data_IF_629500164086
#
_entry.id   IF_629500164086
#
_cell.length_a   1.000
_cell.length_b   1.000
_cell.length_c   1.000
_cell.angle_alpha   90.00
_cell.angle_beta   90.00
_cell.angle_gamma   90.00
#
_symmetry.space_group_name_H-M   'P 1'
#
loop_
_entity.id
_entity.type
_entity.pdbx_description
1 polymer ?
#
# COMPACT_ATOMS: atom_id res chain seq x y z
N UNK A 1 6.90 -0.44 -40.32
CA UNK A 1 5.87 -1.10 -38.84
C UNK A 1 5.27 0.62 -38.53
N UNK A 2 4.35 0.09 -38.32
CA UNK A 2 3.13 1.38 -38.19
C UNK A 2 3.83 1.78 -36.36
N UNK A 3 4.29 3.01 -35.95
CA UNK A 3 4.60 3.90 -34.89
C UNK A 3 3.26 3.74 -33.90
N UNK A 4 3.17 2.93 -33.16
CA UNK A 4 2.73 3.24 -31.89
C UNK A 4 2.28 4.50 -31.51
N UNK A 5 0.82 5.27 -31.22
CA UNK A 5 1.05 6.48 -30.42
C UNK A 5 1.69 6.18 -29.13
N UNK A 6 2.37 7.32 -28.88
CA UNK A 6 2.49 7.38 -27.41
C UNK A 6 1.32 7.40 -26.06
N UNK A 7 1.30 6.06 -25.22
CA UNK A 7 0.13 6.37 -24.46
C UNK A 7 0.96 7.09 -22.98
N UNK A 8 -0.11 7.77 -22.32
CA UNK A 8 -0.01 7.58 -20.96
C UNK A 8 0.12 6.69 -20.27
N UNK A 9 1.00 6.89 -18.97
CA UNK A 9 0.96 5.69 -18.43
C UNK A 9 0.15 5.04 -17.21
N UNK A 10 -1.68 5.66 -17.51
CA UNK A 10 -2.61 5.20 -17.33
C UNK A 10 -2.99 3.93 -18.21
N UNK A 11 -3.07 4.12 -19.16
CA UNK A 11 -3.63 3.48 -20.05
C UNK A 11 -2.74 2.58 -20.76
N UNK A 12 -1.45 2.73 -20.44
CA UNK A 12 -0.29 1.83 -21.07
C UNK A 12 -0.31 0.12 -19.33
N UNK A 13 -0.89 0.78 -18.66
CA UNK A 13 -1.05 -0.42 -17.44
C UNK A 13 -2.16 -0.98 -17.98
N UNK A 14 -3.58 -0.35 -18.10
CA UNK A 14 -4.48 -1.13 -18.06
C UNK A 14 -4.48 -1.97 -19.14
N UNK A 15 -3.93 -1.86 -20.83
CA UNK A 15 -3.56 -2.47 -21.46
C UNK A 15 -2.78 -3.64 -21.16
N UNK A 16 -1.78 -3.33 -21.06
CA UNK A 16 -0.89 -4.62 -20.10
C UNK A 16 -1.42 -5.41 -19.68
N UNK A 17 -2.27 -4.59 -18.79
CA UNK A 17 -3.30 -5.76 -17.68
C UNK A 17 -4.37 -6.85 -18.19
N UNK A 18 -4.72 -6.17 -19.30
CA UNK A 18 -5.68 -6.41 -20.27
C UNK A 18 -5.07 -7.37 -21.32
N UNK A 19 -3.80 -7.67 -21.36
CA UNK A 19 -3.26 -8.44 -22.45
C UNK A 19 -3.42 -7.47 -23.79
N UNK A 20 -3.87 -6.77 -24.02
CA UNK A 20 -3.81 -5.86 -25.31
C UNK A 20 -2.61 -5.07 -25.57
N UNK A 21 -2.45 -4.81 -26.41
CA UNK A 21 -0.77 -3.77 -27.22
C UNK A 21 -0.38 -2.69 -26.49
N UNK A 22 0.44 -2.25 -26.21
CA UNK A 22 1.22 -1.72 -25.29
C UNK A 22 2.56 -0.31 -26.16
N UNK A 23 2.85 0.72 -26.10
CA UNK A 23 3.62 1.40 -26.81
C UNK A 23 4.84 0.61 -25.89
N UNK A 24 5.42 0.67 -25.04
CA UNK A 24 6.48 -0.18 -24.07
C UNK A 24 5.89 -0.64 -23.09
N UNK A 25 6.25 -1.35 -22.25
CA UNK A 25 6.32 -2.86 -21.08
C UNK A 25 5.90 -1.31 -20.23
N UNK A 26 4.53 -1.32 -19.25
CA UNK A 26 4.75 -0.70 -18.26
C UNK A 26 5.47 -1.02 -16.97
N UNK A 27 6.36 0.02 -16.42
CA UNK A 27 6.78 -0.44 -15.00
C UNK A 27 6.06 0.04 -14.10
N UNK A 28 5.48 -0.99 -12.69
CA UNK A 28 5.24 -0.69 -12.00
C UNK A 28 5.50 -1.48 -10.65
N UNK A 29 5.48 -0.27 -9.46
CA UNK A 29 5.95 -0.83 -8.45
C UNK A 29 4.48 -1.07 -7.47
N UNK A 30 4.03 -2.51 -7.21
CA UNK A 30 2.72 -2.80 -6.41
C UNK A 30 3.37 -3.16 -5.48
N UNK A 31 4.16 -3.19 -5.03
CA UNK A 31 4.72 -3.61 -3.31
C UNK A 31 4.71 -2.46 -2.28
N UNK A 32 6.17 -1.91 -2.22
CA UNK A 32 6.08 -0.95 -1.79
C UNK A 32 7.57 -0.27 -1.99
N UNK A 33 7.40 1.22 -1.96
CA UNK A 33 8.50 2.32 -3.03
C UNK A 33 9.02 2.98 -2.22
N UNK A 34 8.80 3.17 -0.65
CA UNK A 34 9.24 3.59 0.51
C UNK A 34 10.67 3.53 0.49
N UNK A 35 11.71 4.52 0.62
CA UNK A 35 13.34 4.37 1.08
C UNK A 35 13.01 5.07 2.24
N UNK A 36 14.16 5.49 2.69
CA UNK A 36 14.71 6.41 3.25
C UNK A 36 15.16 7.61 2.90
N UNK A 37 15.83 7.77 2.12
CA UNK A 37 15.92 8.73 0.97
C UNK A 37 14.81 9.70 -0.20
N UNK A 38 13.81 8.81 0.02
CA UNK A 38 12.19 9.40 -0.17
C UNK A 38 11.74 10.16 0.59
N UNK A 39 11.73 9.36 1.44
CA UNK A 39 11.31 9.89 3.18
C UNK A 39 11.87 11.38 3.48
N UNK A 40 13.27 11.03 3.32
CA UNK A 40 14.11 12.48 3.31
C UNK A 40 13.34 14.04 2.46
N UNK A 41 13.48 13.05 1.03
CA UNK A 41 12.55 14.13 -0.51
C UNK A 41 11.61 15.02 0.18
N UNK A 42 10.47 14.03 0.38
CA UNK A 42 9.16 14.62 0.74
C UNK A 42 8.89 15.13 2.63
N UNK A 43 10.06 14.88 3.31
CA UNK A 43 9.43 14.85 4.65
C UNK A 43 8.45 14.35 5.33
N UNK A 44 8.17 12.92 5.03
CA UNK A 44 7.10 11.65 4.73
C UNK A 44 7.71 10.62 5.76
N UNK A 45 8.58 10.88 6.77
CA UNK A 45 9.12 9.71 7.60
C UNK A 45 8.44 8.87 8.32
N UNK A 46 8.35 7.26 8.69
CA UNK A 46 7.77 6.75 8.97
C UNK A 46 7.96 6.70 10.97
N UNK A 47 6.74 6.68 11.71
CA UNK A 47 6.04 5.82 11.18
C UNK A 47 4.62 7.09 11.21
N UNK A 48 5.49 8.29 10.66
CA UNK A 48 3.84 9.25 10.67
C UNK A 48 3.34 9.05 8.83
N UNK A 49 3.94 9.03 7.71
CA UNK A 49 3.82 8.35 6.24
C UNK A 49 2.81 7.26 6.10
N UNK A 50 2.51 6.37 7.53
CA UNK A 50 1.74 5.18 7.42
C UNK A 50 0.34 5.97 8.07
N UNK A 51 0.35 6.84 9.06
CA UNK A 51 -0.87 7.24 9.93
C UNK A 51 -1.57 8.51 9.55
N UNK A 52 -0.88 9.32 8.76
CA UNK A 52 -1.15 10.82 7.64
C UNK A 52 -1.51 10.51 6.28
N UNK A 53 -2.61 11.47 6.09
CA UNK A 53 -3.08 10.73 4.30
C UNK A 53 -2.07 11.62 3.74
N UNK A 54 -1.86 13.17 4.14
CA UNK A 54 -1.14 13.77 2.84
C UNK A 54 0.40 13.59 2.69
N UNK A 55 0.86 13.21 4.15
CA UNK A 55 2.83 12.08 3.90
C UNK A 55 2.37 10.81 3.40
N UNK A 56 1.23 10.59 3.47
CA UNK A 56 1.75 8.97 3.06
C UNK A 56 1.48 8.97 1.41
N UNK A 57 0.71 10.14 1.09
CA UNK A 57 0.29 10.42 -0.75
C UNK A 57 1.16 10.86 -1.73
N UNK A 58 2.28 11.95 -0.71
CA UNK A 58 3.38 12.50 -0.54
C UNK A 58 4.14 11.60 -1.23
N UNK A 59 4.59 10.63 -0.23
CA UNK A 59 5.65 9.66 0.38
C UNK A 59 5.28 8.71 -1.42
N UNK A 60 4.37 8.01 -1.47
CA UNK A 60 3.84 7.19 -2.68
C UNK A 60 4.03 7.76 -3.91
N UNK A 61 3.36 9.32 -4.44
CA UNK A 61 3.94 10.24 -5.48
C UNK A 61 5.18 10.09 -6.10
N UNK A 62 6.13 9.85 -5.19
CA UNK A 62 7.83 10.15 -5.52
C UNK A 62 7.93 8.68 -6.46
N UNK A 63 7.10 7.18 -6.37
CA UNK A 63 7.13 6.78 -7.24
C UNK A 63 6.68 7.25 -8.62
N UNK A 64 5.81 7.95 -9.15
CA UNK A 64 5.87 8.36 -10.07
C UNK A 64 6.66 9.65 -10.43
N UNK A 65 6.71 10.38 -9.95
CA UNK A 65 7.18 11.84 -10.17
C UNK A 65 8.87 11.24 -10.21
N UNK A 66 9.57 10.74 -9.22
CA UNK A 66 11.22 10.84 -9.03
C UNK A 66 11.51 9.54 -9.79
N UNK A 67 11.26 8.49 -9.84
CA UNK A 67 11.33 7.17 -9.75
C UNK A 67 11.03 6.56 -11.50
N UNK A 68 9.62 7.38 -11.52
CA UNK A 68 9.21 7.31 -13.25
C UNK A 68 8.40 5.86 -13.55
N UNK A 69 7.83 5.50 -12.55
CA UNK A 69 6.88 4.61 -12.41
C UNK A 69 5.47 5.03 -13.05
N UNK A 70 4.92 3.95 -13.98
CA UNK A 70 4.04 3.91 -14.78
C UNK A 70 2.50 4.28 -13.75
N UNK A 71 2.68 3.67 -12.29
CA UNK A 71 1.32 3.58 -11.53
C UNK A 71 2.06 4.05 -9.93
N UNK A 72 0.81 4.79 -9.36
CA UNK A 72 1.53 5.04 -7.91
C UNK A 72 0.88 4.05 -6.72
N UNK A 73 0.99 3.65 -6.20
CA UNK A 73 1.13 2.88 -4.94
C UNK A 73 1.01 3.32 -3.26
N UNK A 74 -0.41 3.60 -2.86
CA UNK A 74 -0.15 4.23 -1.56
C UNK A 74 -0.21 3.27 -0.39
N UNK A 75 0.64 2.18 -0.39
CA UNK A 75 0.33 1.24 0.15
C UNK A 75 1.93 0.66 0.49
N UNK A 76 2.73 0.60 1.64
CA UNK A 76 4.03 0.79 2.29
C UNK A 76 3.67 -0.65 3.21
N UNK A 77 2.86 -0.70 3.47
CA UNK A 77 2.97 -2.31 4.77
C UNK A 77 1.80 -2.99 4.53
N UNK A 78 1.65 -3.89 5.07
CA UNK A 78 -0.17 -4.43 5.66
C UNK A 78 -0.44 -4.67 7.10
N UNK A 79 0.04 -3.36 7.86
CA UNK A 79 0.19 -2.90 9.39
C UNK A 79 -1.24 -2.21 9.02
N UNK A 80 -1.98 -1.46 8.31
CA UNK A 80 -2.92 -0.60 8.39
C UNK A 80 -4.37 -2.00 8.78
N UNK A 81 -4.14 -2.71 7.98
CA UNK A 81 -5.18 -3.29 8.13
C UNK A 81 -5.13 -4.21 9.79
N UNK A 82 -3.95 -4.60 9.68
CA UNK A 82 -3.83 -5.65 10.95
C UNK A 82 -3.98 -4.49 12.02
N UNK A 83 -4.10 -3.38 12.43
CA UNK A 83 -4.02 -2.46 12.80
C UNK A 83 -5.38 -2.55 13.17
N UNK A 84 -6.53 -2.22 12.01
CA UNK A 84 -8.07 -1.83 12.55
C UNK A 84 -8.83 -3.59 12.67
N UNK A 85 -8.02 -4.13 12.54
CA UNK A 85 -8.77 -5.89 13.08
C UNK A 85 -8.44 -5.75 14.71
N UNK A 86 -7.33 -4.86 15.33
CA UNK A 86 -7.42 -5.01 17.05
C UNK A 86 -6.33 -5.32 17.22
N UNK A 87 -4.81 -5.62 16.33
CA UNK A 87 -3.74 -6.39 16.45
C UNK A 87 -2.72 -5.28 17.26
N UNK A 88 -1.71 -5.46 18.55
CA UNK A 88 -0.86 -4.72 18.98
C UNK A 88 0.24 -4.37 17.94
N UNK A 89 0.33 -3.21 17.68
CA UNK A 89 1.19 -2.69 16.63
C UNK A 89 2.50 -2.41 16.93
N UNK A 90 3.60 -2.92 16.86
CA UNK A 90 5.12 -2.21 16.77
C UNK A 90 5.47 -1.00 15.45
N UNK A 91 5.11 0.06 15.76
CA UNK A 91 5.35 1.29 14.82
C UNK A 91 6.54 1.67 14.29
N UNK A 92 7.55 0.85 14.87
CA UNK A 92 8.92 0.97 14.93
C UNK A 92 9.69 2.65 14.60
N UNK A 93 10.63 2.74 14.20
CA UNK A 93 11.08 3.60 13.91
C UNK A 93 11.58 3.98 12.21
N UNK A 94 12.15 5.07 11.45
CA UNK A 94 12.17 5.33 10.02
C UNK A 94 12.88 4.90 9.31
N UNK A 95 13.84 3.91 9.95
CA UNK A 95 14.77 2.82 9.86
C UNK A 95 14.32 1.46 9.45
N UNK A 96 13.02 1.15 10.34
CA UNK A 96 12.54 -0.43 10.56
C UNK A 96 10.89 -0.50 10.17
N UNK A 97 10.49 -1.26 9.92
CA UNK A 97 9.45 -1.68 9.29
C UNK A 97 8.48 -1.83 10.89
N UNK A 98 7.42 -0.92 10.37
CA UNK A 98 6.53 -1.56 11.30
C UNK A 98 5.78 -3.00 11.94
N UNK A 99 5.44 -3.76 12.31
CA UNK A 99 5.14 -4.98 12.49
C UNK A 99 4.29 -5.24 13.45
N UNK A 100 3.57 -6.43 13.08
CA UNK A 100 2.50 -6.51 14.61
C UNK A 100 3.30 -7.33 16.02
N UNK A 101 2.99 -7.50 17.03
CA UNK A 101 3.44 -8.14 18.35
C UNK A 101 2.97 -9.60 18.09
N UNK A 102 3.53 -10.24 17.71
CA UNK A 102 3.01 -12.01 16.95
C UNK A 102 3.24 -12.44 18.71
N UNK A 103 3.87 -12.09 19.73
CA UNK A 103 3.62 -12.64 21.01
C UNK A 103 1.72 -12.67 21.45
N UNK A 104 0.84 -11.86 20.83
CA UNK A 104 0.09 -11.27 21.50
C UNK A 104 -0.93 -11.69 20.64
N UNK A 105 -1.20 -12.74 20.27
CA UNK A 105 -2.45 -12.75 19.05
C UNK A 105 -3.87 -12.60 19.17
N UNK A 106 -4.52 -12.30 18.55
CA UNK A 106 -5.75 -11.56 18.75
C UNK A 106 -6.74 -13.03 18.31
N UNK A 107 -6.48 -14.22 17.92
CA UNK A 107 -7.17 -14.84 17.61
C UNK A 107 -6.82 -16.43 17.51
N UNK A 108 -7.50 -17.20 17.74
CA UNK A 108 -6.76 -18.88 18.49
C UNK A 108 -7.38 -19.54 17.75
N UNK A 109 -8.79 -19.58 17.09
CA UNK A 109 -8.84 -20.76 16.01
C UNK A 109 -9.58 -19.71 14.66
N UNK A 110 -9.87 -20.63 13.28
CA UNK A 110 -10.43 -19.90 12.36
C UNK A 110 -11.89 -19.29 12.80
N UNK A 111 -12.39 -19.58 13.60
CA UNK A 111 -13.94 -19.14 14.10
C UNK A 111 -13.66 -17.85 14.80
N UNK A 112 -12.52 -17.66 14.97
CA UNK A 112 -12.18 -15.97 15.94
C UNK A 112 -12.10 -15.30 14.84
N UNK A 113 -12.13 -15.20 13.42
CA UNK A 113 -11.88 -14.37 12.09
C UNK A 113 -13.27 -13.47 12.38
N UNK A 114 -12.89 -12.41 13.05
CA UNK A 114 -14.03 -11.26 12.84
C UNK A 114 -13.64 -10.30 11.95
N UNK A 115 -14.12 -9.58 11.13
CA UNK A 115 -14.00 -8.09 10.78
C UNK A 115 -14.73 -6.94 12.20
N UNK A 116 -14.37 -6.02 12.62
CA UNK A 116 -14.62 -5.59 13.75
C UNK A 116 -15.48 -4.25 12.84
N UNK A 117 -16.69 -3.59 13.09
CA UNK A 117 -17.84 -3.17 12.85
C UNK A 117 -16.45 -1.18 13.03
N UNK A 118 -16.86 -0.50 11.54
CA UNK A 118 -15.50 0.44 11.61
C UNK A 118 -14.43 0.07 10.75
N UNK A 119 -14.63 -0.95 10.23
CA UNK A 119 -12.87 -0.99 10.11
C UNK A 119 -12.44 -0.24 8.75
N UNK A 120 -12.95 0.13 7.68
CA UNK A 120 -13.07 1.09 7.06
C UNK A 120 -12.44 2.16 7.66
N UNK A 121 -13.23 2.86 8.50
CA UNK A 121 -13.29 3.70 9.19
C UNK A 121 -12.04 4.19 10.34
N UNK A 122 -11.52 3.10 10.41
CA UNK A 122 -10.04 3.03 11.80
C UNK A 122 -9.34 4.12 10.68
N UNK A 123 -8.64 5.05 11.74
CA UNK A 123 -7.83 5.78 11.46
C UNK A 123 -6.37 5.47 10.37
N UNK A 124 -5.95 4.20 10.78
CA UNK A 124 -5.11 3.64 9.61
C UNK A 124 -5.57 2.99 8.84
N UNK A 125 -6.67 2.57 8.54
CA UNK A 125 -7.35 2.41 6.58
C UNK A 125 -7.78 3.25 6.72
N UNK A 126 -8.44 3.94 7.12
CA UNK A 126 -8.86 5.45 6.68
C UNK A 126 -7.97 6.56 6.35
N UNK A 127 -6.76 6.84 6.87
CA UNK A 127 -5.20 6.97 5.86
C UNK A 127 -5.14 6.47 4.49
N UNK A 128 -5.00 5.21 4.74
CA UNK A 128 -4.83 4.83 2.58
C UNK A 128 -6.30 5.23 2.12
N UNK A 129 -7.59 5.26 2.64
CA UNK A 129 -8.30 5.38 1.51
C UNK A 129 -8.30 7.07 1.04
N UNK A 130 -7.94 7.66 2.46
CA UNK A 130 -8.11 9.55 2.13
C UNK A 130 -6.42 10.18 1.31
N UNK A 131 -5.52 9.01 1.36
CA UNK A 131 -4.39 9.27 0.73
C UNK A 131 -4.83 9.14 -1.11
N UNK A 132 -5.38 7.62 -1.33
CA UNK A 132 -6.14 7.82 -2.55
C UNK A 132 -6.90 8.37 -3.18
N UNK A 133 -8.05 8.91 -2.43
CA UNK A 133 -8.86 10.34 -2.98
C UNK A 133 -7.34 11.50 -3.64
N UNK A 134 -6.64 12.13 -2.10
CA UNK A 134 -5.71 12.84 -2.35
C UNK A 134 -4.99 12.82 -3.78
N UNK A 135 -4.57 11.39 -4.12
CA UNK A 135 -3.85 11.09 -5.24
C UNK A 135 -4.70 11.16 -6.96
N UNK A 136 -5.76 10.60 -6.70
CA UNK A 136 -6.46 11.02 -7.67
C UNK A 136 -7.17 12.25 -7.92
N UNK A 137 -6.79 12.97 -7.24
CA UNK A 137 -7.29 14.62 -7.38
C UNK A 137 -6.10 15.00 -8.06
N UNK A 138 -4.61 14.91 -7.92
CA UNK A 138 -3.76 15.53 -8.03
C UNK A 138 -3.31 15.14 -9.31
N UNK A 139 -3.38 13.93 -9.94
CA UNK A 139 -3.09 13.09 -10.86
C UNK A 139 -3.84 12.70 -11.99
N UNK A 140 -5.41 12.91 -11.69
CA UNK A 140 -6.27 13.29 -12.50
C UNK A 140 -6.42 12.59 -13.89
N UNK A 141 -6.58 10.95 -13.79
CA UNK A 141 -5.79 10.16 -14.61
C UNK A 141 -4.71 9.94 -15.69
N UNK A 142 -3.51 10.72 -15.32
CA UNK A 142 -2.42 10.60 -15.91
C UNK A 142 -2.00 9.59 -15.26
N UNK A 143 -2.10 8.64 -14.38
CA UNK A 143 -1.34 7.79 -13.56
C UNK A 143 -2.16 6.76 -13.17
N UNK A 144 -1.93 5.42 -13.44
CA UNK A 144 -2.68 4.17 -12.40
C UNK A 144 -2.18 4.06 -10.98
N UNK A 145 -3.66 4.36 -10.37
CA UNK A 145 -3.46 4.41 -8.85
C UNK A 145 -3.91 2.60 -8.59
N UNK A 146 -2.79 2.22 -7.84
CA UNK A 146 -2.28 0.51 -7.74
C UNK A 146 -2.93 0.35 -6.48
N UNK A 147 -4.28 -0.10 -6.15
CA UNK A 147 -4.77 -0.71 -4.74
C UNK A 147 -3.83 -2.08 -4.45
N UNK A 148 -3.14 -2.15 -3.38
CA UNK A 148 -3.27 -3.38 -3.07
C UNK A 148 -4.40 -4.30 -2.43
N UNK A 149 -4.95 -5.36 -2.59
CA UNK A 149 -5.19 -5.99 -1.51
C UNK A 149 -4.75 -6.95 -0.94
N UNK A 150 -4.89 -7.55 0.80
CA UNK A 150 -4.09 -8.55 1.30
C UNK A 150 -4.30 -10.09 0.95
N UNK A 151 -3.90 -10.92 1.39
CA UNK A 151 -3.82 -11.82 0.54
C UNK A 151 -4.11 -13.12 2.20
N UNK A 152 -4.98 -13.59 2.06
CA UNK A 152 -5.43 -14.31 3.41
C UNK A 152 -4.57 -15.39 4.02
N UNK A 153 -3.30 -15.65 3.36
CA UNK A 153 -2.35 -17.13 3.73
C UNK A 153 -1.65 -16.07 5.14
N UNK A 154 -1.36 -14.93 4.55
CA UNK A 154 -0.44 -14.43 5.49
C UNK A 154 -0.86 -13.77 7.02
N UNK A 155 -2.14 -13.50 6.77
CA UNK A 155 -3.25 -13.55 8.03
C UNK A 155 -3.56 -14.45 9.02
N UNK A 156 -2.84 -15.59 8.51
CA UNK A 156 -3.37 -16.68 9.60
C UNK A 156 -1.85 -16.89 10.88
N UNK A 157 -0.60 -16.42 10.17
CA UNK A 157 0.40 -16.58 10.96
C UNK A 157 0.25 -15.25 11.90
N UNK A 158 0.00 -14.10 11.16
CA UNK A 158 -0.08 -13.01 11.96
C UNK A 158 -1.12 -12.76 13.50
N UNK A 159 -2.19 -12.96 12.83
CA UNK A 159 -3.60 -12.78 13.51
C UNK A 159 -3.27 -14.25 14.84
N UNK A 160 -2.62 -15.70 14.66
CA UNK A 160 -2.67 -16.37 15.02
C UNK A 160 -1.87 -17.02 16.00
N UNK A 161 -0.58 -16.12 15.89
CA UNK A 161 0.79 -16.19 15.95
C UNK A 161 1.75 -17.51 15.73
N UNK A 162 2.80 -17.61 15.43
CA UNK A 162 3.44 -19.01 15.01
C UNK A 162 2.83 -20.22 16.03
N UNK A 163 2.75 -20.13 16.61
CA UNK A 163 2.92 -21.41 17.84
C UNK A 163 1.47 -22.10 17.24
N UNK A 164 0.24 -22.15 15.84
CA UNK A 164 -1.02 -22.77 15.22
C UNK A 164 -0.63 -23.12 14.21
N UNK A 165 0.93 -23.37 13.69
CA UNK A 165 1.54 -24.09 12.82
C UNK A 165 1.45 -25.28 12.88
N UNK A 166 1.82 -26.06 14.12
CA UNK A 166 2.21 -27.73 14.49
C UNK A 166 0.74 -28.18 14.75
#
# INVERSE_FOLDING_TARGET
>A
MAEMEKMNSRDRVLAALSGGKVDRTPVCNPTNVATVELMDLVDAPFPEANRNPELNASLAATGYTELGFDSISPYFSIIQESSALGCEMQWEQKDNWPTVRMSKPIWDTPEDVKIPPGFLEHQDTSTIIRSIEILAQNFKKKSRLLARRWDLGLSRTMFSGLKNFY
#
